data_IF_805994727365
#
_entry.id   IF_805994727365
#
_cell.length_a   1.000
_cell.length_b   1.000
_cell.length_c   1.000
_cell.angle_alpha   90.00
_cell.angle_beta   90.00
_cell.angle_gamma   90.00
#
_symmetry.space_group_name_H-M   'P 1'
#
loop_
_entity.id
_entity.type
_entity.pdbx_description
1 polymer ?
#
# COMPACT_ATOMS: atom_id res chain seq x y z
N UNK A 1 5.12 16.45 -20.72
CA UNK A 1 5.19 16.05 -19.56
C UNK A 1 6.60 15.19 -19.33
N UNK A 2 7.49 15.75 -18.31
CA UNK A 2 8.48 15.23 -17.66
C UNK A 2 8.38 13.95 -16.64
N UNK A 3 8.91 13.09 -17.61
CA UNK A 3 8.99 11.77 -16.60
C UNK A 3 10.13 11.31 -15.98
N UNK A 4 10.04 11.62 -14.58
CA UNK A 4 10.74 11.38 -13.48
C UNK A 4 11.73 9.95 -13.13
N UNK A 5 12.27 9.27 -13.26
CA UNK A 5 12.88 7.80 -13.11
C UNK A 5 12.32 7.83 -11.46
N UNK A 6 11.45 7.09 -10.95
CA UNK A 6 11.98 7.43 -9.38
C UNK A 6 12.35 5.95 -8.76
N UNK A 7 13.46 5.12 -8.11
CA UNK A 7 13.98 3.92 -7.82
C UNK A 7 13.51 4.29 -6.45
N UNK A 8 12.61 2.82 -6.37
CA UNK A 8 12.36 2.81 -5.02
C UNK A 8 12.58 1.02 -4.79
N UNK A 9 12.90 0.46 -3.43
CA UNK A 9 13.24 -1.08 -2.97
C UNK A 9 11.81 -1.82 -3.19
N UNK A 10 11.93 -2.54 -4.31
CA UNK A 10 10.69 -3.59 -4.48
C UNK A 10 10.38 -3.93 -2.97
N UNK A 11 10.91 -4.37 -2.18
CA UNK A 11 10.57 -4.38 -0.96
C UNK A 11 9.71 -3.86 -0.22
N UNK A 12 9.80 -2.64 0.00
CA UNK A 12 9.34 -1.36 0.01
C UNK A 12 7.64 -1.16 -0.36
N UNK A 13 7.95 -1.66 -1.72
CA UNK A 13 6.53 -1.28 -2.45
C UNK A 13 5.32 -2.53 -1.98
N UNK A 14 6.01 -3.89 -2.24
CA UNK A 14 5.41 -4.99 -2.31
C UNK A 14 5.33 -5.91 -0.80
N UNK A 15 5.98 -4.93 0.23
CA UNK A 15 6.30 -5.70 1.71
C UNK A 15 6.37 -6.75 2.15
N UNK A 16 5.20 -7.89 2.44
CA UNK A 16 5.43 -8.74 2.81
C UNK A 16 5.12 -10.19 1.30
N UNK A 17 4.03 -9.80 0.49
CA UNK A 17 4.74 -10.28 -0.47
C UNK A 17 5.90 -10.07 -1.47
N UNK A 18 7.35 -9.80 -1.51
CA UNK A 18 7.95 -9.61 -1.64
C UNK A 18 8.53 -11.51 -2.43
N UNK A 19 8.59 -11.94 -1.13
CA UNK A 19 9.83 -12.89 -1.12
C UNK A 19 8.74 -14.20 -2.15
N UNK A 20 7.52 -13.87 -2.55
CA UNK A 20 6.94 -14.51 -3.10
C UNK A 20 6.40 -14.14 -4.79
N UNK A 21 6.76 -12.90 -4.79
CA UNK A 21 6.75 -12.66 -6.21
C UNK A 21 7.44 -13.02 -7.05
N UNK A 22 6.53 -13.06 -8.88
CA UNK A 22 7.95 -13.33 -10.07
C UNK A 22 8.20 -11.72 -10.28
N UNK A 23 9.49 -11.73 -10.58
CA UNK A 23 10.00 -10.97 -11.18
C UNK A 23 9.06 -10.39 -12.78
N UNK A 24 8.46 -9.07 -13.03
CA UNK A 24 8.03 -8.78 -14.04
C UNK A 24 8.56 -7.83 -14.74
N UNK A 25 8.67 -7.60 -16.34
CA UNK A 25 9.39 -6.69 -16.98
C UNK A 25 8.66 -5.44 -16.78
N UNK A 26 7.28 -5.26 -17.09
CA UNK A 26 6.96 -4.22 -17.32
C UNK A 26 5.80 -4.15 -16.49
N UNK A 27 5.44 -3.38 -15.25
CA UNK A 27 3.94 -3.53 -14.64
C UNK A 27 3.49 -2.20 -14.72
N UNK A 28 2.41 -2.33 -15.43
CA UNK A 28 1.09 -0.77 -15.60
C UNK A 28 0.85 -0.29 -14.42
N UNK A 29 0.67 0.91 -13.95
CA UNK A 29 -0.01 1.72 -12.82
C UNK A 29 -0.59 2.54 -13.10
N UNK A 30 -2.10 2.42 -12.40
CA UNK A 30 -3.25 2.96 -12.23
C UNK A 30 -3.21 4.34 -11.10
N UNK A 31 -3.69 4.81 -11.26
CA UNK A 31 -4.43 6.08 -10.16
C UNK A 31 -5.96 5.96 -10.15
N UNK A 32 -6.05 5.39 -8.48
CA UNK A 32 -7.35 5.30 -8.01
C UNK A 32 -8.53 4.22 -8.83
N UNK A 33 -8.11 3.68 -9.90
CA UNK A 33 -9.58 3.03 -10.49
C UNK A 33 -8.58 2.15 -11.72
N UNK A 34 -8.65 0.89 -12.03
CA UNK A 34 -8.27 0.45 -13.08
C UNK A 34 -8.86 0.66 -14.17
N UNK A 35 -9.75 1.93 -14.38
CA UNK A 35 -11.42 1.89 -15.90
C UNK A 35 -10.45 3.39 -16.40
N UNK A 36 -9.55 3.91 -15.97
CA UNK A 36 -8.39 4.69 -16.82
C UNK A 36 -7.28 4.25 -17.23
N UNK A 37 -6.64 5.16 -18.25
CA UNK A 37 -5.65 5.16 -18.85
C UNK A 37 -4.06 4.79 -18.02
N UNK A 38 -3.53 4.04 -17.56
CA UNK A 38 -2.02 3.48 -17.10
C UNK A 38 -1.32 5.08 -17.08
N UNK A 39 -0.97 5.43 -16.34
CA UNK A 39 -0.30 7.01 -16.12
C UNK A 39 1.00 6.54 -16.47
N UNK A 40 1.76 5.54 -16.29
CA UNK A 40 2.71 4.88 -16.55
C UNK A 40 3.26 3.52 -16.13
N UNK A 41 4.44 3.06 -16.16
CA UNK A 41 4.99 1.51 -16.13
C UNK A 41 5.71 1.90 -14.70
N UNK A 42 6.16 0.59 -14.74
CA UNK A 42 7.09 0.28 -12.96
C UNK A 42 7.87 -0.93 -14.15
N UNK A 43 9.71 -0.77 -14.22
CA UNK A 43 10.50 -1.29 -14.89
C UNK A 43 10.93 -2.11 -13.70
N UNK A 44 11.06 -3.91 -14.23
CA UNK A 44 11.78 -4.41 -13.48
C UNK A 44 12.69 -5.45 -14.03
N UNK A 45 13.20 -5.03 -15.29
CA UNK A 45 14.22 -5.18 -16.28
C UNK A 45 15.66 -5.72 -15.95
N UNK A 46 15.78 -5.11 -14.30
CA UNK A 46 17.00 -5.39 -13.45
C UNK A 46 17.26 -6.68 -13.10
N UNK A 47 16.29 -7.27 -12.88
CA UNK A 47 15.80 -8.43 -12.14
C UNK A 47 15.85 -8.45 -10.79
N UNK A 48 15.38 -9.64 -10.05
CA UNK A 48 15.13 -10.03 -8.61
C UNK A 48 16.52 -9.40 -7.93
N UNK A 49 17.82 -9.50 -8.42
CA UNK A 49 19.18 -9.00 -7.76
C UNK A 49 18.93 -7.78 -7.34
N UNK A 50 18.58 -7.00 -8.07
CA UNK A 50 18.41 -5.25 -8.35
C UNK A 50 17.06 -4.79 -7.00
N UNK A 51 16.27 -5.50 -6.43
CA UNK A 51 15.42 -5.24 -5.53
C UNK A 51 14.69 -3.89 -5.23
N UNK A 52 14.57 -3.39 -6.83
CA UNK A 52 14.41 -2.17 -7.08
C UNK A 52 13.44 -1.64 -8.10
N UNK A 53 12.31 -1.05 -7.90
CA UNK A 53 11.45 -0.65 -8.92
C UNK A 53 12.02 0.39 -9.38
N UNK A 54 11.81 0.84 -10.45
CA UNK A 54 11.79 2.03 -11.65
C UNK A 54 10.30 2.37 -11.85
N UNK A 55 10.09 3.49 -11.20
CA UNK A 55 8.72 4.11 -11.43
C UNK A 55 9.05 5.21 -12.62
N UNK A 56 8.37 4.69 -13.72
CA UNK A 56 8.14 5.76 -15.02
C UNK A 56 6.84 6.63 -15.23
N UNK A 57 6.78 7.40 -14.11
CA UNK A 57 5.76 7.89 -14.16
C UNK A 57 5.47 9.93 -14.12
N UNK A 58 4.45 10.94 -14.33
CA UNK A 58 5.28 12.08 -13.98
C UNK A 58 5.51 12.17 -12.95
N UNK A 59 6.70 13.34 -13.33
CA UNK A 59 7.19 14.32 -12.06
C UNK A 59 6.04 14.32 -10.69
N UNK A 60 5.41 15.26 -11.12
CA UNK A 60 4.33 15.18 -9.65
C UNK A 60 3.91 13.89 -8.88
N UNK A 61 3.91 12.90 -9.50
CA UNK A 61 3.27 11.88 -9.09
C UNK A 61 4.40 11.44 -8.07
N UNK A 62 5.91 11.29 -8.93
CA UNK A 62 6.83 10.69 -8.59
C UNK A 62 7.13 11.14 -6.92
N UNK A 63 6.94 12.79 -6.84
CA UNK A 63 7.14 13.58 -5.14
C UNK A 63 5.99 13.03 -4.80
N UNK A 64 4.72 13.04 -4.62
CA UNK A 64 4.09 12.48 -4.00
C UNK A 64 4.75 11.17 -3.55
N UNK A 65 4.71 10.18 -4.56
CA UNK A 65 5.48 8.87 -4.55
C UNK A 65 6.47 8.97 -3.60
N UNK A 66 7.11 9.52 -3.50
CA UNK A 66 8.39 9.06 -2.47
C UNK A 66 8.43 9.89 -1.31
N UNK A 67 7.16 10.81 -1.47
CA UNK A 67 7.25 11.49 0.15
C UNK A 67 5.82 10.85 0.51
N UNK A 68 5.59 9.48 0.01
CA UNK A 68 4.27 8.31 0.74
C UNK A 68 3.08 8.97 0.74
N UNK A 69 2.51 9.63 0.15
CA UNK A 69 1.60 10.25 -0.12
C UNK A 69 0.16 9.13 -0.65
N UNK A 70 0.74 7.88 -1.23
CA UNK A 70 0.15 6.96 -1.77
C UNK A 70 0.05 5.84 -0.64
N UNK A 71 -0.66 4.84 -1.17
CA UNK A 71 -1.37 3.08 -0.25
C UNK A 71 -1.01 2.54 -1.74
N UNK A 72 -0.63 1.98 -1.62
CA UNK A 72 0.01 0.51 -3.02
C UNK A 72 -0.95 0.13 -2.86
N UNK A 73 -1.56 -0.88 -3.41
CA UNK A 73 -2.91 -1.78 -4.01
C UNK A 73 -2.43 -2.77 -5.01
N UNK A 74 -2.48 -3.92 -5.07
CA UNK A 74 -2.03 -4.91 -5.88
C UNK A 74 -2.67 -5.85 -6.25
N UNK A 75 -3.34 -6.20 -7.44
CA UNK A 75 -3.65 -7.35 -8.37
C UNK A 75 -2.56 -8.28 -8.82
N UNK A 76 -2.69 -9.73 -8.06
CA UNK A 76 -1.72 -10.29 -9.03
C UNK A 76 -2.53 -11.28 -9.25
N UNK A 77 -1.99 -12.65 -10.34
CA UNK A 77 -2.81 -13.83 -10.18
C UNK A 77 -1.79 -15.12 -9.58
N UNK A 78 -2.66 -15.52 -8.73
CA UNK A 78 -1.75 -16.76 -8.39
C UNK A 78 -1.00 -18.23 -9.69
N UNK A 79 0.36 -17.84 -9.65
CA UNK A 79 0.62 -18.92 -10.75
C UNK A 79 1.30 -20.16 -9.80
N UNK A 80 0.24 -21.00 -9.74
CA UNK A 80 1.04 -22.70 -9.36
C UNK A 80 2.07 -22.94 -10.28
N UNK A 81 3.23 -23.10 -9.55
CA UNK A 81 4.17 -23.80 -9.84
C UNK A 81 3.74 -25.28 -9.57
N UNK A 82 3.64 -26.22 -10.69
CA UNK A 82 3.09 -27.69 -10.74
C UNK A 82 4.98 -28.63 -10.50
N UNK A 83 5.78 -27.74 -9.47
CA UNK A 83 6.61 -28.74 -9.03
C UNK A 83 6.30 -29.33 -7.40
N UNK A 84 6.73 -30.29 -8.13
CA UNK A 84 5.89 -31.28 -6.42
C UNK A 84 6.74 -31.87 -5.38
N UNK A 85 7.73 -31.02 -5.49
CA UNK A 85 8.66 -30.76 -4.28
C UNK A 85 8.21 -29.99 -3.31
N UNK A 86 7.78 -28.40 -3.83
CA UNK A 86 7.33 -27.97 -2.88
C UNK A 86 6.73 -26.28 -3.33
N UNK A 87 5.44 -27.08 -2.50
CA UNK A 87 3.74 -26.19 -2.87
C UNK A 87 4.49 -24.19 -2.32
N UNK A 88 5.07 -23.90 -3.47
CA UNK A 88 5.71 -22.87 -2.95
C UNK A 88 4.38 -21.19 -4.04
N UNK A 89 3.15 -21.15 -3.83
CA UNK A 89 2.78 -20.34 -4.00
C UNK A 89 3.36 -18.93 -4.96
N UNK A 90 3.72 -18.84 -5.82
CA UNK A 90 4.38 -17.27 -6.45
C UNK A 90 2.80 -16.62 -7.11
N UNK A 91 3.00 -15.55 -6.99
CA UNK A 91 2.64 -14.03 -7.63
C UNK A 91 2.97 -13.73 -8.73
N UNK A 92 2.17 -13.43 -9.30
CA UNK A 92 2.66 -12.29 -10.74
C UNK A 92 1.79 -11.33 -10.49
N UNK A 93 2.39 -10.18 -10.90
CA UNK A 93 1.72 -8.70 -10.78
C UNK A 93 1.06 -8.43 -12.22
N UNK A 94 -0.35 -8.19 -12.38
CA UNK A 94 -1.04 -8.00 -13.12
C UNK A 94 -0.79 -5.79 -13.33
N UNK A 95 -0.61 -5.57 -12.31
CA UNK A 95 -0.79 -3.87 -12.25
C UNK A 95 -0.87 -3.56 -10.92
N UNK A 96 -0.15 -2.26 -10.84
CA UNK A 96 -0.49 -1.72 -9.20
C UNK A 96 -1.14 -0.67 -9.37
N UNK A 97 -2.04 -0.33 -8.43
CA UNK A 97 -2.69 0.93 -7.83
C UNK A 97 -2.30 1.98 -7.07
N UNK A 98 -2.13 3.04 -7.42
CA UNK A 98 -1.74 4.03 -6.44
C UNK A 98 -2.89 5.08 -6.03
N UNK A 99 -3.63 4.81 -4.68
CA UNK A 99 -4.53 5.15 -3.89
C UNK A 99 -3.71 6.76 -3.13
N UNK A 100 -4.64 8.28 -2.78
CA UNK A 100 -4.03 9.20 -2.19
C UNK A 100 -4.50 8.86 -1.02
N UNK A 101 -3.87 8.42 0.15
CA UNK A 101 -3.57 8.89 1.55
C UNK A 101 -4.70 9.86 1.77
N UNK A 102 -6.18 9.46 2.20
CA UNK A 102 -6.43 10.40 2.87
C UNK A 102 -5.68 11.11 3.96
N UNK A 103 -5.42 12.01 4.34
CA UNK A 103 -4.75 12.36 5.75
C UNK A 103 -5.13 11.71 6.74
N UNK A 104 -4.42 11.04 7.81
CA UNK A 104 -4.90 10.89 9.19
C UNK A 104 -5.78 11.94 9.90
N UNK A 105 -6.79 11.55 9.99
CA UNK A 105 -8.13 12.70 11.20
C UNK A 105 -6.67 12.43 12.00
N UNK A 106 -6.09 13.88 13.19
CA UNK A 106 -5.80 14.10 13.91
C UNK A 106 -6.25 13.01 15.28
N UNK A 107 -5.62 12.34 15.48
CA UNK A 107 -6.54 11.26 16.69
C UNK A 107 -6.67 12.43 17.91
N UNK A 108 -7.26 12.96 17.97
CA UNK A 108 -7.62 13.86 19.49
C UNK A 108 -7.75 12.67 19.93
N UNK A 109 -6.87 12.91 21.15
CA UNK A 109 -6.05 12.01 22.60
C UNK A 109 -7.21 12.46 23.53
N UNK A 110 -8.67 12.14 23.57
CA UNK A 110 -9.35 11.72 24.68
C UNK A 110 -8.60 11.69 25.91
N UNK A 111 -8.43 12.99 26.61
CA UNK A 111 -7.99 13.16 27.73
C UNK A 111 -8.67 12.69 28.81
N UNK A 112 -8.40 10.96 29.56
CA UNK A 112 -9.36 10.45 30.38
C UNK A 112 -9.38 11.22 31.64
N UNK A 113 -9.94 12.35 31.81
CA UNK A 113 -10.88 12.91 33.01
C UNK A 113 -11.91 13.64 33.53
N UNK A 114 -12.78 12.68 32.51
CA UNK A 114 -14.49 12.82 32.95
C UNK A 114 -15.40 10.96 32.99
N UNK A 115 -14.26 10.70 33.38
CA UNK A 115 -14.83 8.84 33.20
C UNK A 115 -15.34 8.75 34.82
N UNK A 116 -14.88 9.20 35.52
CA UNK A 116 -14.96 9.18 37.24
C UNK A 116 -16.13 10.43 37.92
N UNK A 117 -16.84 11.39 37.07
CA UNK A 117 -17.66 12.23 37.88
C UNK A 117 -19.07 11.34 37.52
N UNK A 118 -19.36 10.43 36.34
CA UNK A 118 -20.90 10.38 36.16
C UNK A 118 -20.97 9.34 37.21
N UNK A 119 -20.20 8.24 37.68
CA UNK A 119 -20.66 7.29 38.34
C UNK A 119 -21.01 7.28 39.62
N UNK A 120 -20.12 8.39 40.65
CA UNK A 120 -20.93 8.35 42.03
C UNK A 120 -21.96 9.17 41.45
N UNK A 121 -22.44 10.37 40.48
CA UNK A 121 -23.91 10.77 40.35
C UNK A 121 -24.99 9.71 40.28
N UNK A 122 -24.69 8.61 39.83
CA UNK A 122 -25.69 7.75 39.59
C UNK A 122 -26.06 6.78 40.68
N UNK A 123 -25.26 6.53 42.10
CA UNK A 123 -25.40 5.47 42.76
C UNK A 123 -25.32 6.19 43.79
N UNK A 124 -26.16 7.67 44.06
CA UNK A 124 -26.81 8.45 45.28
C UNK A 124 -28.17 8.46 45.00
N UNK A 125 -28.50 8.04 43.91
CA UNK A 125 -30.17 8.30 43.02
C UNK A 125 -30.62 7.11 43.53
N UNK A 126 -30.14 5.78 43.69
CA UNK A 126 -30.45 4.61 43.75
C UNK A 126 -31.06 4.36 45.13
N UNK A 127 -30.53 5.12 46.21
CA UNK A 127 -30.10 4.98 47.41
C UNK A 127 -31.63 5.47 48.51
N UNK A 128 -33.08 6.08 48.00
CA UNK A 128 -33.76 7.35 47.75
C UNK A 128 -35.32 7.17 47.96
N UNK A 129 -35.25 5.50 47.76
CA UNK A 129 -36.77 4.68 47.02
C UNK A 129 -36.98 4.14 48.60
#
# INVERSE_FOLDING_TARGET
MTYSPLAMKRRHVLGDIYAQCNSVESIPVYMESKTEDPIGFVDESMGIYADTFLFHLPEDVCKKLSAGHYIYSFDYEVTEIKDARTKKRRYELNYILLTGRKAPTPVVRASKKNAQAEIEAQLEAVLVQ
#
